data_IF_584921093757
#
_entry.id   IF_584921093757
#
_cell.length_a   1.000
_cell.length_b   1.000
_cell.length_c   1.000
_cell.angle_alpha   90.00
_cell.angle_beta   90.00
_cell.angle_gamma   90.00
#
_symmetry.space_group_name_H-M   'P 1'
#
loop_
_entity.id
_entity.type
_entity.pdbx_description
1 polymer ?
#
# COMPACT_ATOMS: atom_id res chain seq x y z
N UNK A 1 3.60 -22.00 -2.47
CA UNK A 1 3.89 -21.02 -1.34
C UNK A 1 4.71 -19.96 -1.27
N UNK A 2 4.01 -18.53 -0.78
CA UNK A 2 5.06 -17.22 -1.15
C UNK A 2 5.52 -16.85 -2.38
N UNK A 3 4.66 -16.89 -2.80
CA UNK A 3 5.43 -15.71 -4.40
C UNK A 3 5.67 -14.55 -4.12
N UNK A 4 6.40 -14.10 -4.44
CA UNK A 4 6.57 -12.55 -4.72
C UNK A 4 7.82 -12.17 -5.83
N UNK A 5 7.54 -11.34 -6.59
CA UNK A 5 8.26 -10.91 -7.84
C UNK A 5 8.83 -9.69 -7.42
N UNK A 6 9.65 -9.49 -9.10
CA UNK A 6 10.44 -7.59 -8.43
C UNK A 6 9.93 -6.96 -9.26
N UNK A 7 9.44 -7.59 -10.47
CA UNK A 7 8.51 -6.92 -11.33
C UNK A 7 6.93 -7.17 -11.53
N UNK A 8 6.48 -6.06 -12.42
CA UNK A 8 4.69 -6.60 -12.52
C UNK A 8 4.81 -7.82 -13.51
N UNK A 9 3.95 -8.75 -13.43
CA UNK A 9 3.61 -9.78 -14.14
C UNK A 9 2.71 -9.44 -15.05
N UNK A 10 3.08 -9.99 -16.88
CA UNK A 10 1.96 -10.02 -17.87
C UNK A 10 0.94 -10.35 -17.01
N UNK A 11 0.89 -11.56 -16.86
CA UNK A 11 -0.47 -12.81 -16.34
C UNK A 11 -0.58 -12.41 -14.57
N UNK A 12 -1.93 -12.91 -14.82
CA UNK A 12 -2.62 -12.88 -13.50
C UNK A 12 -1.90 -14.02 -12.49
N UNK A 13 -2.21 -13.81 -11.31
CA UNK A 13 -1.28 -14.54 -9.82
C UNK A 13 -2.22 -14.07 -8.82
N UNK A 14 -1.83 -15.05 -7.64
CA UNK A 14 -2.13 -15.06 -6.41
C UNK A 14 -1.61 -15.51 -5.51
N UNK A 15 -1.34 -14.58 -4.90
CA UNK A 15 -0.39 -15.29 -3.63
C UNK A 15 -1.59 -15.75 -2.24
N UNK A 16 -0.93 -17.24 -1.95
CA UNK A 16 -1.84 -17.25 -1.00
C UNK A 16 -1.49 -17.28 0.12
N UNK A 17 -1.52 -17.48 1.70
CA UNK A 17 -0.63 -17.42 2.72
C UNK A 17 -1.24 -17.54 4.16
N UNK A 18 -0.91 -17.70 5.01
CA UNK A 18 -2.11 -17.66 6.32
C UNK A 18 -1.38 -16.08 7.32
N UNK A 19 -1.92 -15.41 8.10
CA UNK A 19 -1.13 -14.21 8.61
C UNK A 19 -0.22 -14.61 9.88
N UNK A 20 -0.41 -15.95 10.46
CA UNK A 20 0.89 -16.34 10.99
C UNK A 20 1.72 -17.27 9.80
N UNK A 21 2.17 -18.54 10.54
CA UNK A 21 2.88 -19.61 9.83
C UNK A 21 2.31 -20.86 9.45
N UNK A 22 0.92 -20.72 9.49
CA UNK A 22 0.13 -21.93 9.48
C UNK A 22 -1.23 -21.37 9.14
N UNK A 23 -1.95 -22.30 8.50
CA UNK A 23 -2.81 -22.34 7.53
C UNK A 23 -3.97 -22.51 8.54
N UNK A 24 -4.27 -23.66 9.13
CA UNK A 24 -4.84 -24.46 10.62
C UNK A 24 -4.54 -23.24 12.08
N UNK A 25 -5.56 -23.32 12.84
CA UNK A 25 -5.22 -22.64 13.88
C UNK A 25 -3.91 -23.52 14.71
N UNK A 26 -2.94 -23.02 14.85
CA UNK A 26 -1.35 -23.36 15.52
C UNK A 26 -1.90 -22.48 17.03
N UNK A 27 -2.05 -23.63 18.06
CA UNK A 27 -2.08 -22.75 19.63
C UNK A 27 -0.25 -22.74 20.21
N UNK A 28 0.63 -23.21 19.43
CA UNK A 28 2.10 -22.78 19.82
C UNK A 28 2.49 -21.10 18.70
N UNK A 29 1.66 -20.67 18.27
CA UNK A 29 2.54 -19.45 17.29
C UNK A 29 2.19 -18.38 18.25
N UNK A 30 2.95 -18.04 18.67
CA UNK A 30 2.82 -16.68 19.23
C UNK A 30 2.90 -15.55 18.69
N UNK A 31 2.49 -14.19 19.06
CA UNK A 31 2.21 -12.95 18.35
C UNK A 31 3.18 -12.56 17.43
N UNK A 32 4.76 -12.84 17.70
CA UNK A 32 5.52 -12.68 16.51
C UNK A 32 5.65 -13.74 15.81
N UNK A 33 5.28 -14.61 15.85
CA UNK A 33 5.11 -15.04 14.45
C UNK A 33 3.82 -14.83 13.48
N UNK A 34 2.81 -14.35 13.58
CA UNK A 34 2.06 -12.91 13.01
C UNK A 34 2.59 -12.25 12.49
N UNK A 35 2.02 -11.83 11.28
CA UNK A 35 2.63 -10.57 10.85
C UNK A 35 1.75 -9.49 11.45
N UNK A 36 2.39 -8.47 11.83
CA UNK A 36 1.90 -7.11 12.04
C UNK A 36 1.37 -6.25 11.08
N UNK A 37 0.34 -5.75 11.56
CA UNK A 37 -0.50 -4.74 10.38
C UNK A 37 0.29 -3.90 9.32
N UNK A 38 1.16 -3.86 9.70
CA UNK A 38 2.46 -3.14 9.22
C UNK A 38 2.86 -4.12 7.63
N UNK A 39 3.29 -4.95 7.73
CA UNK A 39 3.72 -6.17 7.38
C UNK A 39 2.62 -6.56 6.28
N UNK A 40 1.44 -6.60 6.65
CA UNK A 40 0.34 -7.33 6.28
C UNK A 40 -0.15 -5.97 5.25
N UNK A 41 -0.21 -5.35 5.60
CA UNK A 41 -0.58 -4.02 4.39
C UNK A 41 0.58 -3.64 3.28
N UNK A 42 2.03 -3.82 3.71
CA UNK A 42 3.17 -3.60 2.59
C UNK A 42 3.02 -4.64 1.73
N UNK A 43 2.79 -5.85 2.49
CA UNK A 43 2.59 -7.52 1.05
C UNK A 43 1.89 -7.33 0.60
N UNK A 44 0.65 -6.82 0.94
CA UNK A 44 -0.35 -6.58 0.24
C UNK A 44 -0.95 -5.74 -1.03
N UNK A 45 -0.14 -4.41 -0.67
CA UNK A 45 0.51 -3.36 -1.81
C UNK A 45 1.37 -3.92 -2.96
N UNK A 46 2.25 -4.32 -2.08
CA UNK A 46 3.11 -5.29 -3.62
C UNK A 46 2.67 -6.03 -3.74
N UNK A 47 2.28 -6.87 -3.27
CA UNK A 47 1.32 -8.20 -4.20
C UNK A 47 0.44 -7.29 -5.71
N UNK A 48 -0.33 -6.34 -4.88
CA UNK A 48 -1.18 -5.53 -5.97
C UNK A 48 -0.98 -5.06 -7.33
N UNK A 49 0.69 -3.89 -6.96
CA UNK A 49 1.81 -3.12 -7.84
C UNK A 49 2.14 -3.89 -8.58
N UNK A 50 2.54 -5.50 -8.67
CA UNK A 50 2.69 -6.67 -9.23
C UNK A 50 1.68 -7.31 -10.54
N UNK A 51 0.67 -7.15 -10.27
CA UNK A 51 -1.01 -7.56 -10.66
C UNK A 51 -1.11 -8.63 -10.03
N UNK A 52 -0.40 -9.19 -8.48
CA UNK A 52 -1.26 -10.03 -8.06
C UNK A 52 -2.46 -10.05 -7.47
N UNK A 53 -3.41 -10.77 -6.96
CA UNK A 53 -4.21 -10.80 -6.19
C UNK A 53 -3.79 -12.09 -4.76
N UNK A 54 -3.87 -10.95 -3.18
CA UNK A 54 -3.56 -11.50 -2.15
C UNK A 54 -5.18 -12.71 -1.48
N UNK A 55 -4.85 -13.80 -1.30
CA UNK A 55 -5.63 -14.92 -0.57
C UNK A 55 -5.24 -15.16 0.58
N UNK A 56 -5.93 -14.46 2.00
CA UNK A 56 -5.56 -14.34 2.81
C UNK A 56 -6.44 -15.02 3.76
N UNK A 57 -5.33 -16.38 4.50
CA UNK A 57 -6.25 -17.94 5.23
C UNK A 57 -6.44 -16.92 6.34
N UNK A 58 -7.28 -17.42 7.12
CA UNK A 58 -7.43 -17.42 8.78
C UNK A 58 -7.95 -18.86 8.93
N UNK A 59 -7.19 -18.85 10.14
CA UNK A 59 -7.46 -20.40 10.72
C UNK A 59 -8.59 -19.83 12.47
N UNK A 60 -10.13 -20.37 11.94
CA UNK A 60 -10.18 -20.73 13.36
C UNK A 60 -9.58 -21.49 14.07
N UNK A 61 -10.27 -21.86 15.50
CA UNK A 61 -9.95 -22.20 16.14
C UNK A 61 -11.00 -23.51 16.49
N UNK A 62 -10.94 -25.07 17.19
CA UNK A 62 -11.61 -26.10 16.98
C UNK A 62 -13.35 -25.50 17.59
N UNK A 63 -13.14 -24.36 18.36
CA UNK A 63 -14.43 -24.31 19.20
C UNK A 63 -15.15 -23.12 17.68
N UNK A 64 -14.62 -23.06 16.35
CA UNK A 64 -14.89 -21.60 15.42
C UNK A 64 -14.76 -20.64 15.92
N UNK A 65 -13.94 -20.10 17.19
CA UNK A 65 -13.51 -19.02 17.02
C UNK A 65 -12.47 -18.65 16.59
N UNK A 66 -12.32 -17.03 15.83
CA UNK A 66 -11.28 -16.78 15.28
C UNK A 66 -10.33 -15.72 16.58
N UNK A 67 -9.15 -16.11 16.74
CA UNK A 67 -8.29 -15.32 17.25
C UNK A 67 -7.71 -14.30 17.18
N UNK A 68 -8.24 -13.13 18.56
CA UNK A 68 -8.08 -12.09 19.10
C UNK A 68 -6.59 -11.34 17.74
N UNK A 69 -5.78 -12.19 17.75
CA UNK A 69 -4.78 -11.39 16.97
C UNK A 69 -5.01 -10.92 15.31
N UNK A 70 -5.90 -12.13 15.24
CA UNK A 70 -6.05 -12.52 13.49
C UNK A 70 -7.15 -11.47 13.15
N UNK A 71 -8.18 -11.43 14.24
CA UNK A 71 -9.39 -9.80 14.43
C UNK A 71 -8.91 -8.68 14.12
N UNK A 72 -7.66 -8.45 15.03
CA UNK A 72 -6.72 -7.16 14.88
C UNK A 72 -6.33 -6.75 13.70
N UNK A 73 -5.57 -7.66 12.90
CA UNK A 73 -5.05 -7.71 11.77
C UNK A 73 -6.47 -7.37 10.50
N UNK A 74 -7.22 -8.32 10.85
CA UNK A 74 -8.59 -8.22 9.24
C UNK A 74 -8.84 -6.77 9.59
N UNK A 75 -9.28 -6.20 11.15
CA UNK A 75 -10.07 -5.21 11.04
C UNK A 75 -9.38 -4.20 10.65
N UNK A 76 -7.74 -4.32 11.26
CA UNK A 76 -6.65 -3.13 10.90
C UNK A 76 -6.68 -2.97 9.31
N UNK A 77 -6.32 -3.86 8.81
CA UNK A 77 -6.52 -4.32 7.34
C UNK A 77 -7.66 -3.21 6.35
N UNK A 78 -9.03 -3.64 6.97
CA UNK A 78 -10.16 -2.96 6.11
C UNK A 78 -10.13 -1.96 6.11
N UNK A 79 -9.84 -0.90 8.08
CA UNK A 79 -10.00 0.04 8.44
C UNK A 79 -9.14 1.17 7.37
N UNK A 80 -7.65 0.29 6.83
CA UNK A 80 -7.43 1.06 5.94
C UNK A 80 -7.09 0.85 4.34
N UNK A 81 -8.24 -0.14 4.32
CA UNK A 81 -8.64 -0.27 2.84
C UNK A 81 -9.86 0.79 2.80
N UNK A 82 -10.78 1.11 3.88
CA UNK A 82 -11.98 1.94 3.60
C UNK A 82 -11.45 3.34 2.96
N UNK A 83 -10.11 4.07 3.64
CA UNK A 83 -9.27 4.62 3.10
C UNK A 83 -8.70 4.73 1.55
N UNK A 84 -7.57 3.79 1.61
CA UNK A 84 -6.54 3.72 0.61
C UNK A 84 -7.44 2.48 -0.57
N UNK A 85 -8.50 2.39 -0.23
CA UNK A 85 -8.83 1.07 -1.47
C UNK A 85 -9.62 1.62 -2.89
N UNK A 86 -9.65 2.75 -2.77
CA UNK A 86 -9.61 3.15 -4.64
C UNK A 86 -8.03 2.86 -5.18
N UNK A 87 -6.97 3.06 -4.18
CA UNK A 87 -5.96 3.37 -5.01
C UNK A 87 -5.37 1.20 -4.98
N UNK A 88 -6.75 0.40 -4.63
CA UNK A 88 -6.06 -0.89 -4.47
C UNK A 88 -7.37 -1.72 -5.81
N UNK A 89 -8.22 -1.47 -5.30
CA UNK A 89 -10.17 -2.18 -6.34
C UNK A 89 -10.17 -1.56 -7.40
N UNK A 90 -9.92 -2.34 -8.64
CA UNK A 90 -9.78 -2.22 -10.02
C UNK A 90 -8.99 -1.31 -10.22
N UNK A 91 -7.78 -2.06 -10.10
CA UNK A 91 -6.52 -1.37 -10.37
C UNK A 91 -5.79 -2.15 -11.19
N UNK A 92 -4.80 -1.44 -12.00
CA UNK A 92 -3.65 -2.32 -13.04
C UNK A 92 -2.21 -2.17 -12.22
N UNK A 93 -1.08 -2.61 -12.43
CA UNK A 93 -0.15 -2.17 -11.91
C UNK A 93 0.09 -1.24 -13.41
N UNK A 94 1.42 0.09 -12.62
CA UNK A 94 1.87 0.79 -13.32
C UNK A 94 3.17 -0.21 -14.29
N UNK A 95 3.20 0.25 -15.11
CA UNK A 95 4.80 0.44 -15.77
C UNK A 95 5.95 0.05 -14.88
N UNK A 96 5.98 1.02 -14.14
CA UNK A 96 6.93 0.78 -12.66
C UNK A 96 6.39 0.56 -11.79
N UNK A 97 6.45 -0.66 -11.22
CA UNK A 97 6.14 -1.08 -10.13
C UNK A 97 6.52 -0.05 -8.76
N UNK A 98 8.04 -0.75 -8.28
CA UNK A 98 8.07 0.77 -7.14
C UNK A 98 9.09 1.46 -7.64
N UNK A 99 9.22 2.35 -6.66
CA UNK A 99 10.19 3.78 -6.33
C UNK A 99 10.70 3.54 -4.65
N UNK A 100 11.41 4.89 -4.64
CA UNK A 100 11.80 4.98 -3.49
C UNK A 100 11.69 6.34 -3.07
N UNK A 101 11.63 6.85 -2.32
CA UNK A 101 11.39 8.55 -2.01
C UNK A 101 12.67 8.75 -1.54
N UNK A 102 12.96 10.46 -1.43
CA UNK A 102 14.09 10.79 -0.62
C UNK A 102 14.88 10.33 1.00
N UNK A 103 13.59 10.07 1.51
CA UNK A 103 14.04 9.50 2.71
C UNK A 103 13.89 8.04 3.01
N UNK A 104 14.04 7.11 2.01
CA UNK A 104 14.68 5.59 1.77
C UNK A 104 13.18 5.15 1.92
N UNK A 105 11.74 5.61 2.31
CA UNK A 105 10.51 4.91 1.78
C UNK A 105 10.02 4.53 0.82
N UNK A 106 10.05 2.93 0.44
CA UNK A 106 9.58 2.45 -0.80
C UNK A 106 8.15 2.61 -1.10
N UNK A 107 8.03 2.93 -2.53
CA UNK A 107 6.69 3.04 -2.92
C UNK A 107 6.24 2.06 -3.89
N UNK A 108 4.99 1.94 -3.94
CA UNK A 108 4.40 1.06 -4.96
C UNK A 108 3.50 1.77 -5.66
N UNK A 109 3.47 1.41 -7.00
CA UNK A 109 2.14 2.00 -7.70
C UNK A 109 0.99 1.09 -8.87
N UNK A 110 0.11 1.66 -8.40
CA UNK A 110 -1.25 1.24 -8.83
C UNK A 110 -1.94 2.39 -9.97
N UNK A 111 -2.44 1.75 -10.63
CA UNK A 111 -3.17 2.75 -11.58
C UNK A 111 -4.60 2.27 -12.19
N UNK A 112 -5.26 3.44 -12.54
CA UNK A 112 -6.53 2.81 -13.58
C UNK A 112 -6.13 4.20 -14.51
N UNK A 113 -7.74 3.95 -15.94
CA UNK A 113 -7.36 4.80 -16.74
C UNK A 113 -7.30 5.99 -16.53
N UNK A 114 -8.04 6.49 -15.27
CA UNK A 114 -7.91 7.97 -15.44
C UNK A 114 -6.79 8.39 -14.21
N UNK A 115 -5.94 7.56 -12.63
CA UNK A 115 -5.86 7.88 -12.01
C UNK A 115 -4.68 7.07 -12.09
N UNK A 116 -3.47 7.48 -11.53
CA UNK A 116 -2.12 7.13 -11.05
C UNK A 116 -2.41 7.08 -9.68
N UNK A 117 -1.52 6.03 -8.65
CA UNK A 117 -1.63 6.13 -7.33
C UNK A 117 -0.10 5.50 -7.14
N UNK A 118 0.22 6.53 -5.95
CA UNK A 118 1.81 6.26 -5.50
C UNK A 118 1.37 6.23 -3.89
N UNK A 119 1.71 4.56 -3.97
CA UNK A 119 1.34 4.02 -2.20
C UNK A 119 2.92 3.74 -1.88
N UNK A 120 3.17 5.23 -0.91
CA UNK A 120 4.09 4.95 0.28
C UNK A 120 4.50 4.17 1.76
N UNK A 121 5.10 3.05 1.67
CA UNK A 121 5.06 2.10 2.60
C UNK A 121 5.98 2.53 3.72
N UNK A 122 5.02 3.18 4.60
CA UNK A 122 6.03 4.11 6.05
C UNK A 122 4.54 4.97 6.07
N UNK A 123 4.96 5.27 7.22
CA UNK A 123 4.84 7.01 8.39
C UNK A 123 5.31 7.97 7.68
N UNK A 124 4.22 8.77 7.19
CA UNK A 124 5.19 10.25 7.27
C UNK A 124 4.89 11.13 8.07
N UNK A 125 3.89 10.74 9.51
CA UNK A 125 3.84 11.56 10.32
C UNK A 125 5.10 11.49 11.66
N UNK A 126 5.63 12.21 12.69
CA UNK A 126 5.45 13.90 12.03
C UNK A 126 6.04 13.74 11.22
N UNK A 127 5.93 15.29 9.71
CA UNK A 127 6.57 15.32 9.08
C UNK A 127 7.54 16.55 9.40
N UNK A 128 8.69 16.22 9.98
CA UNK A 128 10.18 17.11 10.52
C UNK A 128 10.19 18.48 9.04
N UNK A 129 10.26 17.54 8.11
CA UNK A 129 10.12 17.86 6.76
C UNK A 129 8.80 17.73 5.86
N UNK A 130 8.27 19.09 5.72
CA UNK A 130 6.96 19.09 4.68
C UNK A 130 7.02 18.36 3.53
N UNK A 131 8.09 18.43 2.88
CA UNK A 131 8.56 18.02 1.48
C UNK A 131 8.42 16.57 1.51
N UNK A 132 8.51 15.87 0.60
CA UNK A 132 7.86 14.59 0.12
C UNK A 132 8.71 14.42 -1.51
N UNK A 133 9.53 13.71 -1.22
CA UNK A 133 9.99 13.39 -3.03
C UNK A 133 10.07 12.05 -3.33
N UNK A 134 9.65 12.38 -4.07
CA UNK A 134 9.38 11.26 -5.51
C UNK A 134 10.48 11.23 -6.96
N UNK A 135 11.13 10.05 -7.29
CA UNK A 135 12.16 10.23 -8.66
C UNK A 135 11.51 9.20 -9.63
N UNK A 136 11.97 9.84 -10.35
CA UNK A 136 11.59 8.37 -12.01
C UNK A 136 9.90 8.74 -12.05
N UNK A 137 9.12 10.33 -12.24
CA UNK A 137 8.47 10.13 -11.97
C UNK A 137 7.74 11.24 -13.04
N UNK A 138 7.23 10.46 -14.14
CA UNK A 138 6.75 11.55 -15.48
C UNK A 138 5.23 12.04 -15.28
N UNK A 139 4.91 13.31 -14.88
CA UNK A 139 3.56 13.86 -14.68
C UNK A 139 3.08 14.90 -15.43
N UNK A 140 1.54 15.19 -16.09
CA UNK A 140 1.44 16.98 -16.93
C UNK A 140 1.72 17.57 -15.53
N UNK A 141 1.99 18.96 -16.04
CA UNK A 141 1.95 19.93 -16.05
C UNK A 141 0.42 20.46 -15.04
N UNK A 142 -0.53 19.94 -15.57
CA UNK A 142 -1.95 20.33 -15.21
C UNK A 142 -2.67 18.94 -13.67
N UNK A 143 -1.50 18.39 -13.67
CA UNK A 143 -1.59 17.34 -12.82
C UNK A 143 -2.68 17.67 -11.34
N UNK A 144 -3.97 17.13 -10.77
CA UNK A 144 -4.32 17.82 -9.77
C UNK A 144 -3.64 16.12 -9.02
N UNK A 145 -2.94 16.54 -7.23
CA UNK A 145 -2.49 15.84 -6.63
C UNK A 145 -2.83 15.82 -5.38
N UNK A 146 -3.88 14.92 -4.83
CA UNK A 146 -4.13 14.39 -3.06
C UNK A 146 -3.96 13.20 -2.71
N UNK A 147 -4.17 13.02 -1.04
CA UNK A 147 -3.58 11.97 -0.31
C UNK A 147 -5.38 11.43 -0.07
N UNK A 148 -5.20 10.41 -0.02
CA UNK A 148 -6.77 9.51 0.31
C UNK A 148 -6.96 9.30 1.21
N UNK A 149 -8.18 10.12 1.48
CA UNK A 149 -8.69 10.64 3.57
C UNK A 149 -8.55 11.65 2.91
N UNK A 150 -8.23 12.34 2.30
CA UNK A 150 -7.90 14.06 2.17
C UNK A 150 -8.04 14.65 0.91
N UNK A 151 -8.89 15.15 0.27
CA UNK A 151 -9.73 15.91 -1.11
C UNK A 151 -8.74 17.00 -1.33
N UNK A 152 -8.24 17.56 -0.16
CA UNK A 152 -7.47 18.60 -0.83
C UNK A 152 -6.28 18.50 -1.51
N UNK A 153 -5.90 19.23 -2.38
CA UNK A 153 -4.75 19.33 -3.44
C UNK A 153 -3.47 20.12 -2.88
N UNK A 154 -2.95 18.82 -3.27
CA UNK A 154 -1.55 19.20 -2.86
C UNK A 154 -0.63 20.50 -3.75
N UNK A 155 0.38 21.52 -3.08
CA UNK A 155 0.98 22.10 -3.68
C UNK A 155 2.63 21.00 -4.47
N UNK A 156 2.50 21.01 -5.02
CA UNK A 156 3.85 20.29 -5.76
C UNK A 156 4.75 21.36 -6.78
N UNK A 157 5.93 20.50 -7.15
CA UNK A 157 6.84 21.22 -8.23
C UNK A 157 7.43 19.85 -8.94
N UNK A 158 8.00 20.14 -10.08
CA UNK A 158 8.61 18.82 -10.95
C UNK A 158 9.98 19.49 -11.32
N UNK A 159 10.59 19.05 -11.19
CA UNK A 159 12.42 18.86 -11.65
C UNK A 159 12.79 18.03 -12.55
N UNK A 160 12.71 17.58 -13.65
CA UNK A 160 13.09 16.73 -14.76
C UNK A 160 12.06 16.11 -13.91
N UNK A 161 12.50 14.78 -14.16
CA UNK A 161 11.91 13.84 -13.61
C UNK A 161 11.50 13.35 -12.03
N UNK A 162 11.37 14.53 -11.03
CA UNK A 162 12.17 14.63 -9.39
C UNK A 162 10.62 15.55 -9.33
N UNK A 163 9.82 14.92 -8.63
CA UNK A 163 8.57 15.52 -8.25
C UNK A 163 8.75 15.52 -6.46
N UNK A 164 8.17 17.10 -6.09
CA UNK A 164 8.22 17.52 -4.72
C UNK A 164 6.73 17.95 -4.35
N UNK A 165 6.29 16.93 -3.31
CA UNK A 165 4.87 17.28 -2.63
C UNK A 165 5.26 18.44 -1.36
N UNK A 166 4.23 18.98 -0.80
CA UNK A 166 4.73 19.39 0.07
C UNK A 166 3.25 18.94 0.66
N UNK A 167 3.38 18.24 1.90
CA UNK A 167 2.62 17.37 2.86
C UNK A 167 1.73 18.62 3.69
N UNK A 168 0.29 18.25 3.86
CA UNK A 168 0.12 18.90 4.93
C UNK A 168 -0.08 19.32 6.33
N UNK A 169 -0.49 19.67 7.20
CA UNK A 169 -0.15 19.62 8.60
C UNK A 169 -0.98 18.14 9.09
N UNK A 170 -2.32 17.88 9.02
CA UNK A 170 -2.93 16.76 9.42
C UNK A 170 -2.67 15.56 8.10
N UNK A 171 -1.58 14.72 8.65
CA UNK A 171 -1.39 13.83 7.90
C UNK A 171 -2.08 12.35 8.85
N UNK A 172 -2.40 11.50 7.99
CA UNK A 172 -3.26 10.46 8.13
C UNK A 172 -1.82 9.26 8.85
N UNK A 173 -2.10 9.02 10.14
CA UNK A 173 -1.07 8.37 10.71
C UNK A 173 -1.56 6.98 10.74
N UNK A 174 -1.25 6.24 9.20
CA UNK A 174 -1.07 5.05 8.81
C UNK A 174 0.25 4.58 8.21
N UNK A 175 0.68 3.43 8.64
CA UNK A 175 1.62 2.35 7.86
C UNK A 175 1.44 2.71 6.37
N UNK A 176 0.86 3.03 5.79
CA UNK A 176 0.85 3.26 4.37
C UNK A 176 0.25 3.93 3.72
N UNK A 177 0.48 5.36 2.74
CA UNK A 177 -0.44 6.07 2.32
C UNK A 177 -0.69 6.25 1.23
N UNK A 178 -1.93 6.21 0.21
CA UNK A 178 -1.58 6.51 -1.07
C UNK A 178 -2.27 7.95 -1.22
N UNK A 179 -0.94 8.44 -2.46
CA UNK A 179 -1.08 9.92 -2.82
C UNK A 179 -2.12 9.06 -4.55
N UNK A 180 -2.72 10.28 -4.42
CA UNK A 180 -3.79 10.02 -6.10
C UNK A 180 -2.77 11.25 -6.86
N UNK A 181 -3.07 10.93 -8.26
CA UNK A 181 -2.86 12.00 -9.53
C UNK A 181 -3.11 11.96 -10.36
N UNK A 182 -4.22 12.71 -11.21
CA UNK A 182 -5.06 12.46 -12.01
C UNK A 182 -4.71 13.53 -13.10
N UNK A 183 -4.29 13.44 -14.27
CA UNK A 183 -4.44 12.32 -14.81
C UNK A 183 -3.27 11.16 -14.85
N UNK A 184 -3.94 9.89 -14.94
CA UNK A 184 -2.55 8.99 -15.07
C UNK A 184 -1.97 9.02 -16.10
N UNK A 185 -0.62 9.41 -16.47
CA UNK A 185 0.14 9.67 -17.04
C UNK A 185 0.70 8.76 -18.31
#
# INVERSE_FOLDING_TARGET
EYTSYDKPKKHKWEACRGIGNSFGYNRMETPDMYLTLEELIHMFVDIVSKNGNLLLNVGPKADGTISEIQVKRLLGLGKWLSTNGEAIYKTRPWDKAAGITERGLEVRYTRTEENLYAIILGNLYPSQNKNLIIHNIEISAQSSISILGNDQALSWKKDGSTLTLTLPESMPKDCAIAIKINPCP
#
